data_IF_144780482089
#
_entry.id   IF_144780482089
#
_cell.length_a   1.000
_cell.length_b   1.000
_cell.length_c   1.000
_cell.angle_alpha   90.00
_cell.angle_beta   90.00
_cell.angle_gamma   90.00
#
_symmetry.space_group_name_H-M   'P 1'
#
loop_
_entity.id
_entity.type
_entity.pdbx_description
1 polymer ?
#
# COMPACT_ATOMS: atom_id res chain seq x y z
N UNK A 1 -12.15 -11.82 -11.37
CA UNK A 1 -10.92 -12.09 -10.95
C UNK A 1 -10.82 -11.72 -9.40
N UNK A 2 -10.96 -12.82 -8.60
CA UNK A 2 -11.04 -12.28 -6.99
C UNK A 2 -9.31 -11.55 -7.03
N UNK A 3 -9.37 -10.58 -5.94
CA UNK A 3 -8.25 -9.90 -5.84
C UNK A 3 -8.47 -9.10 -4.28
N UNK A 4 -7.22 -9.37 -3.37
CA UNK A 4 -7.44 -8.87 -2.31
C UNK A 4 -7.46 -7.61 -1.95
N UNK A 5 -7.70 -6.82 -1.19
CA UNK A 5 -7.77 -5.30 -1.04
C UNK A 5 -7.52 -5.33 0.50
N UNK A 6 -6.77 -4.17 0.97
CA UNK A 6 -6.70 -3.23 2.28
C UNK A 6 -6.64 -2.17 1.75
N UNK A 7 -6.98 -1.17 3.34
CA UNK A 7 -6.61 -0.09 3.27
C UNK A 7 -5.38 0.29 4.14
N UNK A 8 -4.90 -0.45 4.83
CA UNK A 8 -4.15 -0.77 6.21
C UNK A 8 -2.63 -1.56 5.32
N UNK A 9 -1.59 0.32 5.30
CA UNK A 9 -0.48 0.34 5.11
C UNK A 9 0.36 -0.78 5.48
N UNK A 10 0.20 -0.88 6.62
CA UNK A 10 1.01 -1.71 7.53
C UNK A 10 1.37 -3.07 7.52
N UNK A 11 -0.33 -3.80 7.05
CA UNK A 11 -0.52 -4.67 6.18
C UNK A 11 -0.28 -4.78 4.62
N UNK A 12 -0.41 -3.93 4.30
CA UNK A 12 0.37 -3.72 2.71
C UNK A 12 1.82 -4.09 2.65
N UNK A 13 2.41 -3.34 3.10
CA UNK A 13 4.00 -3.34 3.21
C UNK A 13 4.41 -4.90 3.78
N UNK A 14 3.67 -5.55 4.87
CA UNK A 14 4.18 -6.61 5.33
C UNK A 14 3.60 -7.99 4.28
N UNK A 15 2.61 -7.92 3.67
CA UNK A 15 2.22 -7.96 2.06
C UNK A 15 3.40 -8.11 1.21
N UNK A 16 3.82 -6.85 0.85
CA UNK A 16 4.85 -6.81 0.03
C UNK A 16 5.95 -7.03 -0.07
N UNK A 17 6.63 -7.27 1.39
CA UNK A 17 7.85 -7.71 1.99
C UNK A 17 7.95 -9.61 2.11
N UNK A 18 6.46 -9.90 1.91
CA UNK A 18 6.97 -11.30 2.15
C UNK A 18 7.21 -12.24 0.75
N UNK A 19 7.23 -11.40 -0.40
CA UNK A 19 7.55 -11.51 -1.71
C UNK A 19 6.62 -12.42 -2.07
N UNK A 20 5.65 -13.23 -1.38
CA UNK A 20 4.52 -13.81 -2.23
C UNK A 20 3.45 -13.61 -2.71
N UNK A 21 3.26 -11.92 -3.01
CA UNK A 21 1.95 -11.86 -3.88
C UNK A 21 2.74 -10.38 -4.83
N UNK A 22 1.76 -10.33 -5.26
CA UNK A 22 2.48 -9.49 -6.57
C UNK A 22 1.31 -7.79 -6.60
N UNK A 23 1.71 -6.91 -5.87
CA UNK A 23 1.10 -5.78 -5.75
C UNK A 23 0.64 -5.47 -7.20
N UNK A 24 -0.64 -4.63 -7.05
CA UNK A 24 -1.40 -4.83 -8.51
C UNK A 24 -1.46 -3.20 -8.67
N UNK A 25 -1.41 -2.84 -7.78
CA UNK A 25 -2.03 -1.17 -7.53
C UNK A 25 -2.71 -0.73 -6.25
N UNK A 26 -3.15 1.13 -6.30
CA UNK A 26 -4.17 1.07 -5.95
C UNK A 26 -5.15 1.38 -6.27
N UNK A 27 -6.50 1.10 -5.95
CA UNK A 27 -7.69 1.36 -6.10
C UNK A 27 -8.69 2.49 -5.61
N UNK A 28 -8.98 3.47 -5.87
CA UNK A 28 -9.95 4.48 -5.54
C UNK A 28 -11.46 3.83 -5.06
N UNK A 29 -11.50 3.62 -3.51
CA UNK A 29 -13.21 3.53 -3.36
C UNK A 29 -13.58 4.42 -2.76
N UNK A 30 -13.29 6.06 -2.79
CA UNK A 30 -13.77 7.04 -2.76
C UNK A 30 -13.34 8.26 -2.94
N UNK A 31 -13.21 9.70 -2.88
CA UNK A 31 -12.51 10.98 -2.78
C UNK A 31 -11.05 11.00 -2.13
N UNK A 32 -10.92 10.21 -0.81
CA UNK A 32 -10.06 9.89 -0.11
C UNK A 32 -9.40 9.11 0.48
N UNK A 33 -10.30 7.89 -0.13
CA UNK A 33 -9.79 6.53 0.29
C UNK A 33 -9.20 5.81 -0.86
N UNK A 34 -7.95 4.99 -0.88
CA UNK A 34 -7.03 4.53 -1.92
C UNK A 34 -6.60 2.93 -0.74
N UNK A 35 -7.51 1.98 -1.81
CA UNK A 35 -7.06 0.41 -1.42
C UNK A 35 -5.40 0.21 -1.91
N UNK A 36 -5.03 -0.47 -1.31
CA UNK A 36 -3.76 -1.06 -1.90
C UNK A 36 -4.44 -2.60 -2.25
N UNK A 37 -3.73 -3.13 -3.91
CA UNK A 37 -4.47 -4.28 -4.01
C UNK A 37 -3.56 -5.19 -4.76
N UNK A 38 -3.72 -6.40 -4.32
CA UNK A 38 -2.93 -7.75 -3.98
C UNK A 38 -3.31 -8.92 -4.77
N UNK A 39 -2.54 -9.56 -5.38
CA UNK A 39 -2.63 -10.96 -6.08
C UNK A 39 -1.41 -11.84 -5.62
N UNK A 40 -1.58 -13.66 -5.82
CA UNK A 40 -3.14 -14.19 -5.24
C UNK A 40 -3.84 -13.79 -4.23
N UNK A 41 -5.19 -13.76 -4.04
CA UNK A 41 -5.73 -13.46 -2.97
C UNK A 41 -5.92 -14.30 -1.56
N UNK A 42 -6.04 -15.42 -1.84
CA UNK A 42 -6.13 -16.43 -0.91
C UNK A 42 -4.29 -16.25 -0.30
N UNK A 43 -3.68 -15.89 -0.61
CA UNK A 43 -2.00 -16.08 -0.27
C UNK A 43 -2.28 -14.83 1.03
N UNK A 44 -2.58 -13.49 0.13
CA UNK A 44 -2.67 -12.27 0.95
C UNK A 44 -3.59 -12.57 1.78
N UNK A 45 -4.94 -12.94 2.02
CA UNK A 45 -5.41 -13.03 3.24
C UNK A 45 -4.51 -14.29 3.95
N UNK A 46 -3.93 -14.77 3.96
CA UNK A 46 -3.29 -16.08 4.69
C UNK A 46 -2.13 -15.46 5.20
N UNK A 47 -1.57 -14.11 4.57
CA UNK A 47 -0.38 -13.05 4.85
C UNK A 47 -1.19 -12.21 6.39
N UNK A 48 -1.92 -11.83 5.96
CA UNK A 48 -2.87 -10.88 6.98
C UNK A 48 -3.10 -11.67 8.07
N UNK A 49 -3.64 -12.67 8.22
CA UNK A 49 -3.72 -13.11 9.26
C UNK A 49 -2.66 -13.87 9.91
N UNK A 50 -1.45 -13.90 9.25
CA UNK A 50 -0.03 -14.19 9.36
C UNK A 50 0.19 -12.97 10.34
N UNK A 51 0.52 -11.69 9.81
CA UNK A 51 1.12 -10.53 10.21
C UNK A 51 -0.11 -10.19 11.84
N UNK A 52 -1.49 -10.49 11.79
CA UNK A 52 -1.96 -10.19 12.80
C UNK A 52 -1.84 -11.03 14.15
N UNK A 53 -1.12 -12.17 13.53
CA UNK A 53 -0.58 -13.23 14.84
C UNK A 53 0.40 -13.24 15.13
N UNK A 54 1.12 -12.23 14.53
CA UNK A 54 2.38 -11.93 15.34
C UNK A 54 3.32 -12.50 14.17
N UNK A 55 3.41 -12.68 12.94
CA UNK A 55 4.28 -13.52 12.08
C UNK A 55 5.64 -12.52 11.95
N UNK A 56 7.09 -12.87 11.33
CA UNK A 56 8.06 -12.25 11.83
C UNK A 56 8.53 -12.28 10.38
N UNK A 57 8.60 -10.93 9.89
CA UNK A 57 9.58 -10.72 8.29
C UNK A 57 10.78 -9.49 9.01
N UNK A 58 12.03 -9.85 8.39
CA UNK A 58 13.10 -8.86 8.86
C UNK A 58 12.20 -7.65 8.68
N UNK A 59 12.47 -6.44 9.99
CA UNK A 59 12.31 -5.38 9.99
C UNK A 59 12.60 -4.12 8.57
N UNK A 60 13.63 -4.70 8.35
CA UNK A 60 14.16 -4.00 7.44
C UNK A 60 13.35 -3.84 6.07
N UNK A 61 12.96 -5.27 5.27
CA UNK A 61 12.18 -5.60 4.30
C UNK A 61 10.99 -4.57 4.63
N UNK A 62 10.54 -4.92 5.59
CA UNK A 62 8.76 -4.09 6.04
C UNK A 62 9.02 -2.87 5.89
N UNK A 63 10.33 -2.51 6.24
CA UNK A 63 10.30 -0.76 6.08
C UNK A 63 10.58 -0.56 4.70
N UNK A 64 11.60 -0.69 4.12
CA UNK A 64 11.66 -0.45 2.28
C UNK A 64 10.43 -0.59 2.09
N UNK A 65 9.06 -1.61 2.01
CA UNK A 65 8.07 -1.49 1.27
C UNK A 65 6.71 -0.20 2.05
N UNK A 66 6.99 -0.22 2.96
CA UNK A 66 6.53 0.60 4.49
C UNK A 66 6.97 2.11 3.17
N UNK A 67 8.07 2.67 2.91
CA UNK A 67 8.47 4.07 2.44
C UNK A 67 7.71 3.61 0.99
N UNK A 68 7.87 2.99 0.44
CA UNK A 68 7.65 2.74 -1.13
C UNK A 68 6.08 2.98 -1.48
N UNK A 69 5.53 2.05 -0.33
CA UNK A 69 3.67 2.65 -0.50
C UNK A 69 3.25 3.53 -0.12
N UNK A 70 4.10 4.27 0.77
CA UNK A 70 4.29 5.76 1.66
C UNK A 70 3.80 6.62 0.37
N UNK A 71 5.06 6.79 -0.45
CA UNK A 71 5.70 7.46 -1.40
C UNK A 71 4.38 7.40 -2.04
N UNK A 72 4.00 6.16 -2.91
CA UNK A 72 2.49 6.07 -3.53
C UNK A 72 1.42 6.70 -3.23
N UNK A 73 1.26 6.69 -2.13
CA UNK A 73 -0.15 7.98 -1.40
C UNK A 73 0.01 9.23 -1.42
N UNK A 74 1.18 9.80 -1.23
CA UNK A 74 1.92 10.85 -1.44
C UNK A 74 1.72 11.73 -2.54
N UNK A 75 2.61 10.92 -3.18
CA UNK A 75 3.53 11.50 -4.81
C UNK A 75 2.12 12.10 -5.95
N UNK A 76 0.82 11.84 -5.26
CA UNK A 76 -0.08 13.01 -5.80
C UNK A 76 -0.58 14.53 -5.52
N UNK A 77 0.13 14.52 -4.74
CA UNK A 77 -0.86 16.00 -3.71
C UNK A 77 0.68 17.02 -4.88
N UNK A 78 1.65 16.81 -4.83
CA UNK A 78 2.74 18.01 -5.59
C UNK A 78 2.27 18.47 -7.52
N UNK A 79 1.31 17.72 -7.93
CA UNK A 79 0.95 17.93 -8.64
C UNK A 79 -0.38 18.48 -9.19
N UNK A 80 -0.90 19.08 -8.09
CA UNK A 80 -2.47 19.72 -8.21
C UNK A 80 -2.19 21.29 -7.19
N UNK A 81 -1.33 21.58 -6.80
CA UNK A 81 -1.81 23.21 -6.41
C UNK A 81 -0.38 23.91 -6.88
N UNK A 82 -0.70 25.10 -8.04
CA UNK A 82 0.24 26.05 -8.62
C UNK A 82 -0.36 27.71 -7.60
N UNK A 83 -0.61 26.93 -6.67
CA UNK A 83 -0.74 28.84 -5.56
C UNK A 83 0.71 29.35 -5.80
N UNK A 84 1.02 30.26 -6.40
CA UNK A 84 1.96 30.96 -6.24
C UNK A 84 2.77 31.40 -7.68
N UNK A 85 2.19 32.42 -7.91
CA UNK A 85 2.42 33.73 -8.75
C UNK A 85 2.01 34.53 -9.26
N UNK A 86 0.86 35.35 -7.91
CA UNK A 86 0.48 36.64 -7.82
C UNK A 86 1.01 37.20 -8.90
N UNK A 87 0.70 38.21 -9.96
CA UNK A 87 0.98 39.32 -10.80
C UNK A 87 1.96 40.94 -9.78
N UNK A 88 2.77 40.98 -10.32
CA UNK A 88 3.46 42.17 -10.11
C UNK A 88 4.19 42.99 -11.17
#
# INVERSE_FOLDING_TARGET
MNIYRTKNLFVAAYLLASGKVKFLGLESLDSRTKLFTFSPPNVAQVLEAEYFSGGALPVKHIFAEYNTLKDLLFQRETNGVNYGSIKS
#
